data_IF_208833012101
#
_entry.id   IF_208833012101
#
_cell.length_a   1.000
_cell.length_b   1.000
_cell.length_c   1.000
_cell.angle_alpha   90.00
_cell.angle_beta   90.00
_cell.angle_gamma   90.00
#
_symmetry.space_group_name_H-M   'P 1'
#
loop_
_entity.id
_entity.type
_entity.pdbx_description
1 polymer ?
#
# COMPACT_ATOMS: atom_id res chain seq x y z
N UNK A 1 15.45 -10.06 -19.72
CA UNK A 1 14.34 -10.87 -19.86
C UNK A 1 14.82 -12.26 -18.63
N UNK A 2 16.23 -13.21 -18.87
CA UNK A 2 16.34 -13.99 -18.26
C UNK A 2 16.53 -13.67 -16.51
N UNK A 3 17.41 -12.47 -16.79
CA UNK A 3 17.45 -11.73 -15.55
C UNK A 3 16.35 -11.32 -14.47
N UNK A 4 15.13 -10.92 -14.85
CA UNK A 4 13.63 -10.47 -14.64
C UNK A 4 13.45 -11.45 -13.92
N UNK A 5 13.24 -12.93 -14.20
CA UNK A 5 13.04 -14.36 -13.75
C UNK A 5 13.77 -14.24 -12.20
N UNK A 6 14.84 -13.61 -12.12
CA UNK A 6 15.15 -14.56 -10.65
C UNK A 6 15.18 -13.03 -9.88
N UNK A 7 15.20 -12.09 -10.34
CA UNK A 7 15.58 -10.62 -9.93
C UNK A 7 13.91 -9.56 -10.34
N UNK A 8 12.62 -10.48 -10.11
CA UNK A 8 11.90 -9.26 -10.87
C UNK A 8 11.74 -7.67 -10.31
N UNK A 9 12.65 -7.63 -9.47
CA UNK A 9 12.67 -5.80 -9.04
C UNK A 9 13.72 -5.33 -9.25
N UNK A 10 14.84 -6.39 -10.33
CA UNK A 10 15.92 -5.14 -10.07
C UNK A 10 15.78 -4.03 -11.34
N UNK A 11 15.05 -3.52 -11.81
CA UNK A 11 14.64 -2.02 -12.19
C UNK A 11 14.10 -1.15 -11.39
N UNK A 12 13.45 -1.81 -10.26
CA UNK A 12 13.10 -0.66 -9.08
C UNK A 12 14.42 -0.39 -8.61
N UNK A 13 14.59 -1.48 -8.22
CA UNK A 13 16.22 -1.62 -6.96
C UNK A 13 17.22 -0.08 -8.10
N UNK A 14 17.23 -0.58 -9.26
CA UNK A 14 18.11 0.63 -9.56
C UNK A 14 17.98 2.26 -9.90
N UNK A 15 16.44 2.00 -9.58
CA UNK A 15 15.78 3.44 -9.90
C UNK A 15 15.73 4.08 -8.37
N UNK A 16 16.03 2.96 -7.29
CA UNK A 16 16.68 3.49 -5.78
C UNK A 16 17.41 3.84 -5.47
N UNK A 17 18.68 3.51 -6.45
CA UNK A 17 20.21 3.30 -5.63
C UNK A 17 20.25 4.70 -7.16
N UNK A 18 19.73 5.25 -7.85
CA UNK A 18 19.98 6.55 -8.54
C UNK A 18 18.92 7.35 -8.14
N UNK A 19 18.36 7.29 -7.38
CA UNK A 19 17.40 8.78 -7.18
C UNK A 19 15.79 8.55 -8.27
N UNK A 20 15.84 8.00 -8.93
CA UNK A 20 15.01 8.13 -9.91
C UNK A 20 13.57 8.10 -9.60
N UNK A 21 13.24 9.05 -8.90
CA UNK A 21 11.93 9.41 -8.41
C UNK A 21 10.55 9.33 -9.69
N UNK A 22 10.82 9.83 -10.87
CA UNK A 22 9.96 9.79 -12.04
C UNK A 22 9.94 8.59 -12.36
N UNK A 23 10.82 7.20 -12.75
CA UNK A 23 10.15 6.16 -12.91
C UNK A 23 9.23 5.30 -11.57
N UNK A 24 10.34 5.54 -10.55
CA UNK A 24 9.73 5.15 -9.44
C UNK A 24 8.06 5.58 -9.57
N UNK A 25 7.77 6.66 -9.58
CA UNK A 25 6.20 6.80 -9.66
C UNK A 25 5.50 6.84 -11.08
N UNK A 26 6.26 6.37 -12.19
CA UNK A 26 5.67 5.73 -13.76
C UNK A 26 5.26 4.40 -13.00
N UNK A 27 6.37 3.64 -12.63
CA UNK A 27 6.14 2.26 -12.32
C UNK A 27 5.15 2.00 -11.09
N UNK A 28 5.06 2.92 -9.91
CA UNK A 28 3.63 2.66 -9.24
C UNK A 28 2.40 3.03 -9.72
N UNK A 29 2.22 4.06 -10.47
CA UNK A 29 1.77 4.62 -11.53
C UNK A 29 0.42 3.15 -12.42
N UNK A 30 1.64 2.41 -12.65
CA UNK A 30 1.14 1.13 -13.19
C UNK A 30 0.48 0.04 -11.93
N UNK A 31 0.88 -0.09 -11.32
CA UNK A 31 -0.09 -0.86 -9.96
C UNK A 31 -1.27 0.25 -9.72
N UNK A 32 -1.17 1.59 -9.37
CA UNK A 32 -2.16 2.00 -8.84
C UNK A 32 -3.40 2.42 -10.14
N UNK A 33 -3.32 2.60 -11.51
CA UNK A 33 -3.97 3.13 -12.36
C UNK A 33 -3.90 4.45 -12.97
N UNK A 34 -3.70 5.38 -12.15
CA UNK A 34 -3.37 7.10 -12.50
C UNK A 34 -2.49 7.24 -11.93
N UNK A 35 -1.90 8.75 -11.75
CA UNK A 35 -1.21 10.18 -10.59
C UNK A 35 -2.04 10.54 -10.22
N UNK A 36 -1.41 10.11 -9.01
CA UNK A 36 -1.92 11.35 -7.72
C UNK A 36 -1.16 12.23 -6.50
N UNK A 37 -0.84 12.97 -5.77
CA UNK A 37 -0.40 13.67 -5.04
C UNK A 37 0.12 12.61 -3.42
N UNK A 38 -0.95 11.88 -3.29
CA UNK A 38 -0.97 10.86 -2.18
C UNK A 38 -0.10 9.61 -2.58
N UNK A 39 -0.03 9.28 -4.00
CA UNK A 39 1.14 8.21 -5.03
C UNK A 39 2.64 8.45 -4.57
N UNK A 40 2.51 10.00 -4.89
CA UNK A 40 3.95 10.34 -5.27
C UNK A 40 4.72 10.62 -3.96
N UNK A 41 3.84 10.97 -2.83
CA UNK A 41 4.04 11.05 -1.44
C UNK A 41 4.64 9.79 -0.40
N UNK A 42 3.64 8.75 -1.32
CA UNK A 42 3.97 7.63 -0.93
C UNK A 42 5.38 6.96 -1.71
N UNK A 43 5.76 6.80 -2.84
CA UNK A 43 6.69 6.49 -3.51
C UNK A 43 8.36 7.76 -2.54
N UNK A 44 7.95 8.78 -2.63
CA UNK A 44 8.72 9.31 -1.75
C UNK A 44 9.28 9.19 -0.21
N UNK A 45 8.10 8.87 0.33
CA UNK A 45 8.26 8.55 1.76
C UNK A 45 9.26 6.84 1.88
N UNK A 46 9.25 6.06 0.66
CA UNK A 46 9.47 5.00 0.84
C UNK A 46 10.55 4.95 0.55
N UNK A 47 11.36 6.12 -0.24
CA UNK A 47 12.65 5.75 -1.30
C UNK A 47 13.17 6.52 0.11
N UNK A 48 12.98 7.51 0.91
CA UNK A 48 13.29 8.44 1.78
C UNK A 48 13.81 6.92 2.87
N UNK A 49 13.14 6.27 3.46
CA UNK A 49 12.92 5.01 4.01
C UNK A 49 13.74 4.34 4.04
N UNK A 50 13.98 4.07 2.77
CA UNK A 50 14.95 2.83 2.24
C UNK A 50 16.59 3.25 2.32
N UNK A 51 16.43 4.25 2.16
CA UNK A 51 17.88 5.69 2.21
C UNK A 51 18.46 5.38 3.49
N UNK A 52 17.86 6.03 4.22
CA UNK A 52 18.11 6.05 5.33
C UNK A 52 18.60 4.89 6.57
N UNK A 53 17.87 3.80 5.87
CA UNK A 53 17.81 2.44 6.48
C UNK A 53 19.33 1.47 5.65
N UNK A 54 19.56 2.11 4.65
CA UNK A 54 20.95 1.65 3.59
C UNK A 54 20.39 0.23 3.38
N UNK A 55 19.00 -0.35 3.25
CA UNK A 55 18.73 -1.77 3.22
C UNK A 55 18.54 -1.94 2.12
N UNK A 56 18.22 -2.92 1.22
CA UNK A 56 17.97 -3.58 -0.15
C UNK A 56 16.67 -4.00 0.13
N UNK A 57 15.75 -3.27 -0.90
CA UNK A 57 14.10 -3.80 -1.62
C UNK A 57 13.51 -4.97 -1.92
N UNK A 58 15.16 -6.33 -1.57
CA UNK A 58 14.76 -7.18 -2.17
C UNK A 58 13.93 -8.21 -0.77
N UNK A 59 13.01 -8.05 -0.86
CA UNK A 59 12.17 -8.36 0.72
C UNK A 59 11.54 -9.94 0.58
N UNK A 60 11.82 -10.68 -0.62
CA UNK A 60 11.77 -11.99 -0.68
C UNK A 60 12.86 -13.01 -0.92
N UNK A 61 13.36 -13.44 0.49
CA UNK A 61 14.91 -14.12 -0.24
C UNK A 61 14.13 -15.89 0.60
N UNK A 62 14.64 -17.00 -0.06
CA UNK A 62 13.90 -18.43 0.12
C UNK A 62 12.90 -18.78 -0.76
N UNK A 63 12.60 -19.91 -1.13
CA UNK A 63 12.11 -20.66 -1.37
C UNK A 63 10.61 -21.59 -0.66
N UNK A 64 9.76 -21.48 -0.95
CA UNK A 64 8.27 -22.16 -0.25
C UNK A 64 7.93 -21.62 1.50
N UNK A 65 8.79 -22.41 2.82
CA UNK A 65 8.22 -21.95 3.45
C UNK A 65 9.29 -21.84 4.61
N UNK A 66 10.45 -21.35 3.70
CA UNK A 66 11.51 -20.22 4.30
C UNK A 66 11.77 -19.13 3.70
N UNK A 67 10.68 -18.75 3.08
CA UNK A 67 10.34 -17.42 2.85
C UNK A 67 10.25 -16.80 3.92
N UNK A 68 11.77 -15.99 3.98
CA UNK A 68 11.59 -14.41 5.30
C UNK A 68 11.55 -13.22 4.46
N UNK A 69 10.57 -12.57 5.23
CA UNK A 69 10.28 -11.23 4.84
C UNK A 69 11.50 -10.16 5.57
N UNK A 70 12.39 -9.76 4.43
CA UNK A 70 13.47 -8.94 5.08
C UNK A 70 12.92 -7.49 5.60
N UNK A 71 12.08 -6.56 4.67
CA UNK A 71 11.22 -5.52 4.94
C UNK A 71 10.32 -5.92 5.39
N UNK A 72 9.82 -5.02 6.78
CA UNK A 72 8.46 -5.01 7.52
C UNK A 72 8.30 -3.75 6.93
N UNK A 73 7.15 -3.15 6.40
CA UNK A 73 6.48 -1.41 6.08
C UNK A 73 4.98 -1.70 6.80
N UNK A 74 4.65 -0.80 7.79
CA UNK A 74 3.86 -0.25 8.88
C UNK A 74 3.37 0.43 7.79
N UNK A 75 2.04 1.06 7.78
CA UNK A 75 1.32 2.04 6.73
C UNK A 75 0.02 2.07 7.85
N UNK A 76 0.12 3.91 7.81
CA UNK A 76 -1.10 4.29 8.77
C UNK A 76 -2.34 4.63 8.08
N UNK A 77 -2.46 4.40 6.84
CA UNK A 77 -3.33 5.08 5.85
C UNK A 77 -3.54 3.85 4.71
N UNK A 78 -4.69 3.77 4.19
CA UNK A 78 -5.42 3.14 2.68
C UNK A 78 -5.56 4.07 1.77
N UNK A 79 -5.33 4.79 1.73
CA UNK A 79 -4.92 5.91 0.38
C UNK A 79 -3.92 5.85 -0.23
N UNK A 80 -3.73 6.13 -1.76
CA UNK A 80 -2.59 5.90 -2.56
C UNK A 80 -1.62 5.95 -2.15
N UNK A 81 -0.91 6.72 -1.15
CA UNK A 81 0.26 6.55 -0.67
C UNK A 81 1.02 5.12 0.05
N UNK A 82 -0.30 4.07 0.36
CA UNK A 82 -0.20 2.62 0.53
C UNK A 82 0.75 2.18 -0.78
N UNK A 83 0.34 2.33 -2.21
CA UNK A 83 0.40 2.03 -3.02
C UNK A 83 2.12 1.79 -3.60
N UNK A 84 1.92 3.31 -3.23
CA UNK A 84 3.69 4.16 -3.47
C UNK A 84 4.68 3.34 -2.70
N UNK A 85 4.38 2.83 -1.34
CA UNK A 85 5.19 2.12 -0.53
C UNK A 85 4.76 0.76 -1.04
N UNK A 86 3.79 0.30 -1.55
CA UNK A 86 3.91 -1.13 -2.13
C UNK A 86 5.34 -1.41 -3.12
N UNK A 87 4.87 -0.60 -3.94
CA UNK A 87 5.73 -0.56 -5.43
C UNK A 87 7.76 -0.23 -4.77
N UNK A 88 7.42 0.91 -4.61
CA UNK A 88 9.04 1.02 -3.99
C UNK A 88 9.45 0.25 -2.85
N UNK A 89 8.80 -0.10 -1.82
CA UNK A 89 9.75 -0.63 -0.88
C UNK A 89 9.61 -2.11 -0.72
N UNK A 90 8.21 -2.71 -2.18
CA UNK A 90 8.50 -3.96 -2.15
C UNK A 90 7.74 -5.38 -1.03
N UNK A 91 7.26 -3.84 0.17
CA UNK A 91 6.36 -4.74 0.79
C UNK A 91 4.99 -4.92 0.65
N UNK A 92 3.70 -5.65 -0.02
CA UNK A 92 2.82 -5.61 -0.26
C UNK A 92 2.43 -6.75 0.96
N UNK A 93 0.68 -6.31 0.56
CA UNK A 93 -0.40 -7.15 1.38
C UNK A 93 -0.71 -8.64 0.97
N UNK A 94 -0.47 -9.15 -0.27
CA UNK A 94 -0.24 -10.56 -0.56
C UNK A 94 1.03 -11.06 0.14
N UNK A 95 2.58 -10.83 0.03
CA UNK A 95 4.00 -11.22 0.11
C UNK A 95 3.96 -10.92 1.96
N UNK A 96 2.90 -10.11 2.32
CA UNK A 96 2.75 -10.47 3.86
C UNK A 96 3.78 -9.38 4.57
N UNK A 97 4.53 -8.49 3.71
CA UNK A 97 5.81 -7.72 4.00
C UNK A 97 4.63 -6.49 4.35
N UNK A 98 3.67 -5.60 3.88
CA UNK A 98 2.59 -4.85 4.74
C UNK A 98 1.59 -5.49 6.20
N UNK A 99 2.06 -4.23 6.93
CA UNK A 99 1.22 -4.03 8.44
C UNK A 99 0.43 -2.93 7.90
N UNK A 100 -0.94 -2.99 7.63
CA UNK A 100 -2.22 -1.54 7.50
C UNK A 100 -2.82 -1.54 9.23
N UNK A 101 -2.67 -0.02 9.44
CA UNK A 101 -2.81 0.40 10.76
C UNK A 101 -3.78 1.52 10.31
N UNK A 102 -5.26 1.60 10.36
CA UNK A 102 -5.69 2.86 10.30
C UNK A 102 -5.99 4.03 11.09
N UNK A 103 -5.10 4.12 11.20
CA UNK A 103 -5.45 5.99 11.64
C UNK A 103 -5.14 6.85 10.90
N UNK A 104 -5.53 6.73 9.47
CA UNK A 104 -5.24 7.90 8.80
C UNK A 104 -3.83 8.50 8.36
N UNK A 105 -3.30 8.30 8.66
CA UNK A 105 -2.06 9.56 8.95
C UNK A 105 -1.03 8.81 7.60
N UNK A 106 -0.71 10.21 6.65
CA UNK A 106 0.44 9.61 5.39
C UNK A 106 1.70 9.27 6.71
N UNK A 107 2.34 8.05 6.91
CA UNK A 107 3.10 7.69 7.44
C UNK A 107 3.37 6.28 6.95
N UNK A 108 4.88 6.14 7.12
CA UNK A 108 5.69 4.73 6.74
C UNK A 108 6.60 4.70 8.10
N UNK A 109 6.41 3.09 8.40
CA UNK A 109 7.38 2.73 9.23
C UNK A 109 8.14 1.74 8.65
N UNK A 110 9.19 1.82 7.69
CA UNK A 110 9.95 1.13 7.52
C UNK A 110 10.80 -0.45 8.26
N UNK A 111 10.99 -1.27 8.42
CA UNK A 111 11.98 -1.98 9.28
C UNK A 111 12.65 -3.17 8.55
N UNK A 112 13.91 -3.13 8.91
CA UNK A 112 14.91 -4.32 8.37
C UNK A 112 14.83 -5.39 9.77
N UNK A 113 14.19 -6.01 9.21
CA UNK A 113 14.36 -7.65 9.98
C UNK A 113 15.89 -8.21 10.51
N UNK A 114 16.67 -7.81 9.14
CA UNK A 114 17.92 -8.54 9.44
C UNK A 114 18.64 -7.62 10.23
N UNK A 115 18.74 -5.84 10.93
CA UNK A 115 19.57 -5.09 11.21
C UNK A 115 18.84 -4.82 12.52
N UNK A 116 17.72 -5.26 12.46
CA UNK A 116 16.87 -4.27 13.58
C UNK A 116 16.33 -3.13 13.61
N UNK A 117 17.01 -2.42 12.84
CA UNK A 117 16.69 -0.89 12.05
C UNK A 117 15.25 -0.63 11.63
N UNK A 118 14.63 0.39 11.93
CA UNK A 118 13.63 1.23 11.26
C UNK A 118 13.73 2.80 11.27
N UNK A 119 12.96 3.06 10.51
CA UNK A 119 12.80 4.20 9.95
C UNK A 119 10.96 4.91 9.71
N UNK A 120 11.20 5.43 10.72
CA UNK A 120 9.64 6.30 10.53
C UNK A 120 9.32 7.66 9.81
N UNK A 121 8.94 7.61 8.71
CA UNK A 121 8.61 8.76 7.81
C UNK A 121 6.99 8.99 7.94
N UNK A 122 6.67 10.56 8.21
CA UNK A 122 6.07 10.89 8.75
C UNK A 122 5.36 12.18 7.84
N UNK A 123 4.52 12.41 7.11
CA UNK A 123 4.15 13.56 5.92
C UNK A 123 4.08 14.74 7.45
N UNK A 124 4.67 15.92 7.21
CA UNK A 124 4.54 17.04 8.46
C UNK A 124 4.10 18.48 7.61
N UNK A 125 3.94 18.80 6.37
CA UNK A 125 2.99 19.34 5.73
C UNK A 125 1.83 18.70 4.79
N UNK A 126 0.78 20.01 4.54
CA UNK A 126 -0.04 20.07 3.42
C UNK A 126 1.09 19.95 2.43
N UNK A 127 0.57 18.38 1.65
CA UNK A 127 1.33 18.55 0.46
C UNK A 127 0.95 19.75 -0.90
N UNK A 128 -0.91 20.53 -0.23
CA UNK A 128 -1.14 21.14 -1.68
C UNK A 128 -0.42 22.54 -1.47
N UNK A 129 -0.05 22.83 0.12
CA UNK A 129 0.53 24.53 0.19
C UNK A 129 1.63 24.72 -0.49
N UNK A 130 2.55 23.88 -0.99
CA UNK A 130 4.22 23.67 -1.74
C UNK A 130 4.12 23.26 -3.57
N UNK A 131 2.88 22.73 -3.81
CA UNK A 131 2.74 22.09 -5.17
C UNK A 131 2.30 23.65 -5.89
N UNK A 132 2.96 24.22 -6.69
CA UNK A 132 2.10 25.50 -7.57
C UNK A 132 0.80 24.90 -7.88
N UNK A 133 0.99 24.15 -8.77
CA UNK A 133 -0.38 23.52 -9.70
C UNK A 133 -1.14 23.31 -8.92
N UNK A 134 -1.03 22.60 -7.18
CA UNK A 134 -2.09 22.54 -6.28
C UNK A 134 -2.61 23.80 -5.79
N UNK A 135 -2.16 24.90 -5.76
CA UNK A 135 -2.46 26.28 -5.89
C UNK A 135 -3.07 26.80 -6.32
N UNK A 136 -3.53 26.07 -7.91
CA UNK A 136 -3.99 27.02 -9.33
C UNK A 136 -5.58 26.67 -9.36
N UNK A 137 -6.07 28.25 -9.22
CA UNK A 137 -7.25 28.01 -8.88
C UNK A 137 -8.58 27.01 -9.70
N UNK A 138 -7.94 26.91 -10.92
CA UNK A 138 -8.60 25.70 -11.82
C UNK A 138 -8.08 24.83 -11.56
N UNK A 139 -6.94 24.56 -10.92
CA UNK A 139 -7.10 22.96 -9.90
C UNK A 139 -7.75 23.08 -8.68
N UNK A 140 -8.10 23.61 -7.66
CA UNK A 140 -8.54 23.84 -6.97
C UNK A 140 -10.40 23.91 -6.94
N UNK A 141 -10.90 24.35 -7.96
CA UNK A 141 -12.14 24.22 -8.49
C UNK A 141 -12.71 23.27 -9.13
N UNK A 142 -11.85 22.45 -9.60
CA UNK A 142 -11.48 20.82 -10.31
C UNK A 142 -11.41 20.14 -9.25
N UNK A 143 -11.10 20.10 -8.40
CA UNK A 143 -11.12 19.72 -6.84
C UNK A 143 -11.99 19.29 -5.85
N UNK A 144 -12.57 20.57 -5.96
CA UNK A 144 -13.63 20.41 -4.91
C UNK A 144 -14.68 20.10 -5.73
N UNK A 145 -14.90 20.09 -7.05
CA UNK A 145 -16.14 19.69 -7.50
C UNK A 145 -16.07 18.30 -7.81
N UNK A 146 -15.20 17.55 -8.32
CA UNK A 146 -14.35 16.31 -8.50
C UNK A 146 -14.12 15.29 -7.64
N UNK A 147 -13.35 15.99 -6.46
CA UNK A 147 -13.03 14.97 -4.90
C UNK A 147 -13.93 15.20 -4.12
N UNK A 148 -13.77 16.78 -3.73
CA UNK A 148 -15.07 16.59 -2.39
C UNK A 148 -16.67 16.67 -2.87
N UNK A 149 -17.08 17.00 -3.78
CA UNK A 149 -18.62 17.04 -3.85
C UNK A 149 -19.01 16.21 -4.35
N UNK A 150 -17.95 15.72 -5.60
CA UNK A 150 -18.46 14.35 -6.28
C UNK A 150 -19.35 14.60 -7.26
N UNK A 151 -19.21 15.70 -7.82
CA UNK A 151 -20.14 15.84 -8.60
C UNK A 151 -20.10 15.75 -10.50
N UNK A 152 -20.94 15.59 -10.70
CA UNK A 152 -20.72 15.20 -12.47
C UNK A 152 -20.02 16.38 -13.38
N UNK A 153 -18.91 15.80 -13.53
CA UNK A 153 -18.26 16.54 -14.82
C UNK A 153 -17.88 15.54 -15.97
N UNK A 154 -18.17 16.86 -16.94
CA UNK A 154 -17.49 16.74 -18.03
C UNK A 154 -16.53 15.67 -19.04
N UNK A 155 -16.49 14.80 -20.02
CA UNK A 155 -15.39 14.69 -20.10
C UNK A 155 -13.78 15.27 -20.28
N UNK A 156 -14.43 16.66 -20.82
CA UNK A 156 -13.08 17.79 -21.02
C UNK A 156 -12.88 18.12 -19.37
N UNK A 157 -13.20 18.51 -18.26
CA UNK A 157 -13.22 18.69 -17.19
C UNK A 157 -12.26 17.37 -16.59
N UNK A 158 -12.65 15.94 -16.91
CA UNK A 158 -12.20 14.97 -16.27
C UNK A 158 -10.83 15.02 -16.65
N UNK A 159 -10.39 15.42 -18.46
CA UNK A 159 -9.34 15.35 -19.07
C UNK A 159 -8.79 16.18 -18.19
N UNK A 160 -8.92 17.71 -18.01
CA UNK A 160 -8.23 18.64 -17.81
C UNK A 160 -7.82 18.24 -16.01
N UNK A 161 -8.97 17.83 -15.34
CA UNK A 161 -8.23 17.49 -13.71
C UNK A 161 -7.31 16.77 -14.09
N UNK A 162 -7.25 15.13 -14.64
CA UNK A 162 -6.28 14.31 -14.91
C UNK A 162 -4.86 15.01 -15.45
N UNK A 163 -4.84 16.22 -16.61
CA UNK A 163 -3.66 16.61 -16.63
C UNK A 163 -2.81 17.39 -15.73
N UNK A 164 -3.93 18.46 -15.00
CA UNK A 164 -3.13 19.13 -13.35
C UNK A 164 -3.26 18.38 -12.48
N UNK A 165 -3.45 17.22 -12.05
CA UNK A 165 -3.52 15.82 -11.40
C UNK A 165 -2.03 15.41 -11.29
N UNK A 166 -2.16 15.06 -12.71
CA UNK A 166 -0.39 14.78 -13.19
C UNK A 166 0.63 15.48 -13.13
N UNK A 167 0.40 16.41 -13.28
CA UNK A 167 1.73 17.51 -12.95
C UNK A 167 2.10 17.91 -11.95
N UNK A 168 0.38 18.25 -10.84
CA UNK A 168 0.63 18.25 -9.47
C UNK A 168 1.65 16.87 -9.24
N UNK A 169 1.66 16.19 -9.38
CA UNK A 169 2.06 14.76 -8.37
C UNK A 169 3.70 14.72 -9.34
N UNK A 170 4.14 15.07 -10.79
CA UNK A 170 5.22 15.23 -10.88
C UNK A 170 5.97 16.33 -10.02
N UNK A 171 5.50 17.52 -9.90
CA UNK A 171 5.51 18.72 -9.14
C UNK A 171 6.86 18.40 -7.63
N UNK A 172 5.86 17.36 -7.53
CA UNK A 172 5.80 17.17 -5.37
C UNK A 172 6.89 16.19 -5.55
N UNK A 173 7.71 15.62 -6.78
CA UNK A 173 8.72 15.11 -6.69
C UNK A 173 10.02 15.78 -6.64
N UNK A 174 9.98 17.31 -6.33
CA UNK A 174 11.38 18.62 -6.81
C UNK A 174 11.50 19.12 -5.04
N UNK A 175 10.28 19.04 -4.09
CA UNK A 175 10.92 19.69 -3.06
C UNK A 175 12.24 18.49 -2.40
N UNK A 176 12.86 18.82 -1.04
CA UNK A 176 13.94 18.19 -0.50
C UNK A 176 12.55 17.29 0.32
N UNK A 177 13.01 15.95 0.93
CA UNK A 177 12.72 14.82 2.15
C UNK A 177 12.38 15.80 3.09
N UNK A 178 13.15 16.45 3.88
CA UNK A 178 13.08 16.97 4.97
C UNK A 178 12.23 18.79 5.03
N UNK A 179 11.71 18.57 3.61
CA UNK A 179 10.31 19.81 3.49
C UNK A 179 9.14 19.22 3.65
N UNK A 180 9.01 17.51 3.44
CA UNK A 180 7.74 17.15 2.94
C UNK A 180 7.37 16.30 4.68
N UNK A 181 8.78 15.51 5.22
CA UNK A 181 8.54 14.96 6.09
C UNK A 181 9.38 14.77 7.41
N UNK A 182 8.83 14.62 8.78
CA UNK A 182 9.72 13.94 9.38
C UNK A 182 10.29 12.41 9.67
N UNK A 183 11.44 12.26 9.67
CA UNK A 183 11.98 10.83 9.80
C UNK A 183 12.57 10.70 11.04
N UNK A 184 12.28 9.47 11.70
CA UNK A 184 13.06 9.13 12.74
C UNK A 184 13.83 7.88 12.97
N UNK A 185 14.59 7.41 13.60
CA UNK A 185 15.20 5.86 13.54
C UNK A 185 14.96 5.34 14.30
N UNK A 186 14.55 4.47 14.15
CA UNK A 186 14.20 3.58 15.73
C UNK A 186 14.85 2.01 15.85
N UNK A 187 14.92 1.54 16.76
CA UNK A 187 15.51 0.12 17.03
C UNK A 187 14.14 -0.80 17.33
N UNK A 188 14.03 -1.78 16.63
CA UNK A 188 12.70 -2.58 16.96
C UNK A 188 13.42 -4.10 17.35
N UNK A 189 13.13 -3.90 18.93
CA UNK A 189 13.14 -5.02 19.66
C UNK A 189 12.45 -6.25 19.40
N UNK A 190 11.24 -5.81 19.14
CA UNK A 190 10.14 -7.11 18.83
C UNK A 190 9.39 -7.11 18.22
N UNK A 191 9.12 -7.72 16.77
CA UNK A 191 7.47 -7.66 15.67
C UNK A 191 7.03 -8.94 16.02
N UNK A 192 6.08 -8.57 16.65
CA UNK A 192 4.82 -9.54 16.05
C UNK A 192 4.06 -9.71 15.10
N UNK A 193 4.65 -10.64 14.18
CA UNK A 193 3.84 -10.95 12.78
C UNK A 193 3.47 -12.47 13.09
N UNK A 194 2.05 -12.67 12.97
CA UNK A 194 0.99 -13.73 12.69
C UNK A 194 1.69 -14.76 11.72
N UNK A 195 1.97 -16.01 12.03
CA UNK A 195 1.87 -16.80 10.87
C UNK A 195 0.90 -17.35 10.64
N UNK A 196 0.71 -17.78 8.98
CA UNK A 196 -0.72 -17.84 8.46
C UNK A 196 0.14 -19.09 8.38
N UNK A 197 -1.28 -20.03 8.66
CA UNK A 197 -1.35 -21.79 8.26
C UNK A 197 -1.37 -21.89 6.79
N UNK A 198 -0.86 -22.72 6.13
CA UNK A 198 -0.45 -23.30 5.08
C UNK A 198 -1.58 -24.42 4.35
N UNK A 199 -2.01 -24.69 5.88
CA UNK A 199 -3.22 -26.18 5.62
C UNK A 199 -4.64 -25.87 4.98
N UNK A 200 -4.78 -26.50 4.08
CA UNK A 200 -6.32 -26.46 3.21
C UNK A 200 -6.89 -27.24 3.52
N UNK A 201 -8.24 -26.84 3.88
CA UNK A 201 -9.60 -28.16 3.89
C UNK A 201 -10.82 -27.51 3.37
N UNK A 202 -11.38 -28.58 3.21
CA UNK A 202 -12.14 -28.72 2.01
C UNK A 202 -13.68 -28.81 3.11
N UNK A 203 -14.47 -27.49 2.83
CA UNK A 203 -15.51 -26.51 3.45
C UNK A 203 -16.68 -27.87 2.94
N UNK A 204 -17.08 -28.14 4.36
CA UNK A 204 -19.16 -29.37 3.98
C UNK A 204 -20.04 -28.60 3.57
N UNK A 205 -20.03 -26.92 3.48
CA UNK A 205 -21.10 -26.40 3.33
C UNK A 205 -21.33 -26.21 1.37
N UNK A 206 -20.07 -25.45 1.21
CA UNK A 206 -19.86 -25.03 -0.26
C UNK A 206 -19.27 -26.01 -1.32
N UNK A 207 -18.33 -26.53 -0.23
CA UNK A 207 -17.13 -27.74 -0.83
C UNK A 207 -15.91 -27.45 -1.59
N UNK A 208 -15.19 -25.58 -0.90
CA UNK A 208 -14.68 -24.92 -1.68
C UNK A 208 -12.96 -25.34 -0.87
N UNK A 209 -12.28 -25.03 -1.00
CA UNK A 209 -10.87 -25.02 -0.58
C UNK A 209 -10.59 -24.01 0.42
N UNK A 210 -10.51 -24.14 2.11
CA UNK A 210 -10.22 -23.17 2.39
C UNK A 210 -8.97 -23.14 3.69
N UNK A 211 -8.37 -22.11 4.05
CA UNK A 211 -7.18 -21.97 5.05
C UNK A 211 -7.82 -22.80 6.56
N UNK A 212 -6.62 -23.66 7.05
CA UNK A 212 -7.56 -24.02 7.89
C UNK A 212 -8.00 -23.06 9.17
N UNK A 213 -6.73 -22.53 9.06
CA UNK A 213 -6.58 -21.01 10.49
C UNK A 213 -7.66 -20.21 10.03
N UNK A 214 -8.90 -20.32 8.93
CA UNK A 214 -9.61 -19.04 8.53
C UNK A 214 -11.12 -19.75 8.64
N UNK A 215 -11.18 -21.32 8.92
CA UNK A 215 -12.51 -21.79 9.37
C UNK A 215 -12.99 -22.24 10.16
N UNK A 216 -14.10 -22.45 10.72
CA UNK A 216 -14.89 -22.72 11.58
C UNK A 216 -15.44 -24.61 12.32
N UNK A 217 -15.04 -25.14 12.77
CA UNK A 217 -15.14 -26.27 13.43
C UNK A 217 -16.40 -26.50 14.41
N UNK A 218 -17.78 -27.20 13.42
CA UNK A 218 -19.11 -27.38 13.81
C UNK A 218 -19.62 -28.62 13.89
N UNK A 219 -19.80 -29.23 14.90
CA UNK A 219 -20.21 -30.75 14.92
C UNK A 219 -19.19 -31.44 14.09
N UNK A 220 -18.22 -31.19 14.43
CA UNK A 220 -17.02 -32.27 14.27
C UNK A 220 -16.71 -32.00 12.59
N UNK A 221 -17.28 -31.08 12.25
CA UNK A 221 -17.41 -30.73 10.16
C UNK A 221 -16.60 -28.97 9.94
N UNK A 222 -16.26 -28.98 8.77
CA UNK A 222 -15.06 -28.01 8.81
C UNK A 222 -15.84 -26.98 7.86
N UNK A 223 -16.11 -26.06 7.96
CA UNK A 223 -16.77 -25.25 7.29
C UNK A 223 -15.75 -23.87 7.44
N UNK A 224 -16.04 -23.33 6.00
CA UNK A 224 -15.35 -21.63 5.77
C UNK A 224 -16.17 -20.52 6.74
N UNK A 225 -15.87 -19.34 6.75
CA UNK A 225 -16.33 -18.53 7.38
C UNK A 225 -17.73 -18.08 6.78
N UNK A 226 -18.13 -18.17 5.56
CA UNK A 226 -19.36 -17.49 5.05
C UNK A 226 -20.33 -18.92 5.15
N UNK A 227 -20.25 -20.05 5.39
CA UNK A 227 -20.49 -21.37 5.40
C UNK A 227 -21.39 -21.28 6.72
N UNK A 228 -20.18 -21.08 7.36
CA UNK A 228 -20.49 -20.94 9.08
C UNK A 228 -21.40 -19.83 9.24
N UNK A 229 -21.73 -18.70 8.63
CA UNK A 229 -22.65 -17.49 9.13
C UNK A 229 -21.58 -16.93 9.71
N UNK A 230 -20.03 -16.56 9.77
CA UNK A 230 -19.16 -16.01 10.63
C UNK A 230 -19.30 -14.65 9.80
N UNK A 231 -18.75 -13.44 11.00
CA UNK A 231 -18.27 -12.29 10.34
C UNK A 231 -17.11 -11.93 9.95
N UNK A 232 -16.42 -11.76 9.12
CA UNK A 232 -15.39 -11.37 8.73
C UNK A 232 -14.26 -9.81 8.73
N UNK A 233 -13.14 -9.75 8.87
CA UNK A 233 -13.14 -8.73 8.72
C UNK A 233 -12.66 -8.00 7.36
N UNK A 234 -13.42 -7.05 6.60
CA UNK A 234 -13.10 -6.47 5.72
C UNK A 234 -12.54 -5.48 5.57
N UNK A 235 -12.05 -4.92 4.53
CA UNK A 235 -11.75 -3.81 4.16
C UNK A 235 -12.86 -3.68 3.57
N UNK A 236 -14.00 -2.48 3.37
CA UNK A 236 -14.99 -2.04 2.46
C UNK A 236 -14.44 -0.73 2.27
N UNK A 237 -14.02 -0.24 1.53
CA UNK A 237 -13.52 0.96 0.59
C UNK A 237 -12.91 1.44 1.43
N UNK A 238 -12.25 1.86 2.39
CA UNK A 238 -11.60 2.53 3.44
C UNK A 238 -11.80 1.89 5.26
N UNK A 239 -12.61 1.16 5.48
CA UNK A 239 -12.68 1.09 6.62
C UNK A 239 -12.62 -0.63 6.76
N UNK A 240 -11.78 -1.05 7.70
CA UNK A 240 -12.29 -2.08 8.32
C UNK A 240 -12.98 -2.19 9.39
N UNK A 241 -14.20 -3.27 8.77
CA UNK A 241 -15.42 -3.78 9.30
C UNK A 241 -15.61 -5.45 9.74
N UNK A 242 -16.40 -5.26 10.70
CA UNK A 242 -16.67 -6.71 10.83
C UNK A 242 -18.32 -6.88 9.95
N UNK A 243 -18.30 -7.59 9.13
CA UNK A 243 -19.41 -8.40 8.57
C UNK A 243 -19.37 -9.47 7.83
N UNK A 244 -20.59 -10.34 7.82
CA UNK A 244 -20.67 -11.02 6.50
C UNK A 244 -21.08 -10.92 5.50
N UNK A 245 -20.72 -11.51 4.42
CA UNK A 245 -20.36 -11.54 2.79
C UNK A 245 -21.94 -10.95 2.27
N UNK A 246 -23.12 -11.71 2.85
CA UNK A 246 -24.51 -11.44 2.60
C UNK A 246 -25.09 -10.20 2.63
N UNK A 247 -24.12 -8.99 3.93
CA UNK A 247 -24.59 -7.89 4.07
C UNK A 247 -23.73 -7.09 3.27
N UNK A 248 -22.70 -7.67 2.55
CA UNK A 248 -21.83 -6.99 1.18
C UNK A 248 -22.96 -7.09 -0.12
N UNK A 249 -23.01 -7.83 0.06
CA UNK A 249 -23.60 -8.84 -1.61
C UNK A 249 -24.67 -9.51 -1.03
N UNK A 250 -25.64 -8.96 -1.89
CA UNK A 250 -27.03 -9.83 -2.13
C UNK A 250 -26.86 -10.45 -3.65
N UNK A 251 -26.93 -12.07 -3.39
CA UNK A 251 -26.65 -12.67 -4.43
C UNK A 251 -28.12 -13.36 -4.57
N UNK A 252 -28.74 -13.11 -5.82
CA UNK A 252 -30.29 -13.87 -6.04
C UNK A 252 -29.85 -15.74 -6.27
N UNK A 253 -29.81 -16.37 -5.94
CA UNK A 253 -29.76 -17.79 -5.42
C UNK A 253 -31.43 -18.33 -6.17
#
# INVERSE_FOLDING_TARGET
MEELRFNPRKEIEEDIRENNLQDLLIKSAVLHGHFCIGLSLGVRAALYATKKLNSITENVQGVGQHLTKRLIAIVETNTCFADGVQMVAGTTLGNGGLIYRDTGKHVLTLIDRNTSKAVRVSLKVDPHTIIKTANDPEFLKLFEKIMIKREKATREELNRFRDLMNKASFELLQPRDEELFDAKELTVEYLNTQEVSTKWKKCEGCGEMTLESKGVIKEEKFYCADCAGSEVWTLNVKTPIRVKLDDILKIKR
#
